data_IF_289726213214
#
_entry.id   IF_289726213214
#
_cell.length_a   1.000
_cell.length_b   1.000
_cell.length_c   1.000
_cell.angle_alpha   90.00
_cell.angle_beta   90.00
_cell.angle_gamma   90.00
#
_symmetry.space_group_name_H-M   'P 1'
#
loop_
_entity.id
_entity.type
_entity.pdbx_description
1 polymer ?
#
# COMPACT_ATOMS: atom_id res chain seq x y z
N UNK A 1 13.60 -3.92 -10.69
CA UNK A 1 12.31 -4.06 -9.63
C UNK A 1 11.67 -2.47 -9.85
N UNK A 2 10.73 -2.43 -10.33
CA UNK A 2 10.10 -1.14 -10.57
C UNK A 2 8.89 -0.49 -9.11
N UNK A 3 9.13 0.77 -8.37
CA UNK A 3 7.84 0.79 -7.60
C UNK A 3 7.76 2.12 -8.27
N UNK A 4 6.12 1.96 -8.14
CA UNK A 4 5.48 3.20 -8.93
C UNK A 4 4.62 3.41 -8.58
N UNK A 5 3.52 4.47 -8.81
CA UNK A 5 2.14 4.62 -8.59
C UNK A 5 1.52 4.54 -9.44
N UNK A 6 0.37 3.43 -8.87
CA UNK A 6 -0.22 2.65 -9.35
C UNK A 6 -1.70 3.03 -10.23
N UNK A 7 -1.76 2.62 -11.51
CA UNK A 7 -2.09 3.34 -12.36
C UNK A 7 -3.78 1.87 -12.86
N UNK A 8 -4.46 2.08 -13.97
CA UNK A 8 -5.86 1.51 -13.75
C UNK A 8 -5.09 0.08 -14.42
N UNK A 9 -3.90 0.33 -15.68
CA UNK A 9 -3.53 -1.34 -15.95
C UNK A 9 -2.98 -1.88 -14.79
N UNK A 10 -2.84 -1.82 -13.27
CA UNK A 10 -2.68 -2.70 -12.43
C UNK A 10 -3.76 -3.02 -11.80
N UNK A 11 -5.30 -3.18 -12.31
CA UNK A 11 -5.85 -3.17 -11.34
C UNK A 11 -5.95 -5.30 -11.42
N UNK A 12 -5.55 -5.35 -12.52
CA UNK A 12 -5.47 -7.25 -12.21
C UNK A 12 -4.84 -7.96 -11.18
N UNK A 13 -3.79 -7.42 -10.33
CA UNK A 13 -2.92 -7.71 -8.94
C UNK A 13 -4.21 -7.36 -8.32
N UNK A 14 -5.14 -6.69 -7.74
CA UNK A 14 -5.85 -6.26 -6.77
C UNK A 14 -6.57 -7.62 -6.12
N UNK A 15 -6.73 -8.52 -6.62
CA UNK A 15 -7.22 -10.14 -6.33
C UNK A 15 -6.10 -10.44 -5.40
N UNK A 16 -4.70 -10.41 -6.14
CA UNK A 16 -3.32 -10.98 -5.33
C UNK A 16 -3.37 -10.13 -4.38
N UNK A 17 -3.58 -9.03 -4.37
CA UNK A 17 -3.22 -8.18 -3.49
C UNK A 17 -3.62 -8.48 -2.25
N UNK A 18 -5.16 -7.89 -2.35
CA UNK A 18 -6.16 -8.71 -1.47
C UNK A 18 -5.92 -10.12 -0.64
N UNK A 19 -5.61 -10.41 -1.31
CA UNK A 19 -5.30 -12.25 -0.76
C UNK A 19 -3.79 -12.35 0.06
N UNK A 20 -3.17 -11.37 -0.30
CA UNK A 20 -1.68 -11.47 0.54
C UNK A 20 -1.86 -10.46 1.94
N UNK A 21 -2.69 -9.68 1.88
CA UNK A 21 -3.38 -8.85 3.05
C UNK A 21 -3.83 -9.63 3.75
N UNK A 22 -4.72 -10.46 3.33
CA UNK A 22 -5.62 -11.22 4.07
C UNK A 22 -4.48 -12.19 4.82
N UNK A 23 -3.52 -12.85 4.09
CA UNK A 23 -3.05 -14.13 4.85
C UNK A 23 -2.06 -13.45 5.76
N UNK A 24 -1.62 -12.36 5.88
CA UNK A 24 -0.83 -11.39 6.28
C UNK A 24 -1.09 -11.15 7.99
N UNK A 25 -2.28 -10.63 7.34
CA UNK A 25 -3.31 -10.42 9.10
C UNK A 25 -3.28 -11.86 9.60
N UNK A 26 -3.93 -12.75 8.83
CA UNK A 26 -3.98 -14.27 9.87
C UNK A 26 -2.74 -14.58 10.28
N UNK A 27 -1.25 -14.03 10.07
CA UNK A 27 -0.39 -14.45 10.78
C UNK A 27 -0.06 -13.76 11.71
N UNK A 28 -0.18 -12.78 11.77
CA UNK A 28 -0.19 -11.52 12.79
C UNK A 28 -1.36 -11.44 13.98
N UNK A 29 -2.34 -12.23 13.60
CA UNK A 29 -3.54 -12.55 14.40
C UNK A 29 -4.42 -11.33 14.78
N UNK A 30 -4.25 -10.60 13.59
CA UNK A 30 -4.85 -9.46 13.70
C UNK A 30 -6.65 -9.19 13.01
N UNK A 31 -7.17 -8.59 13.96
CA UNK A 31 -8.78 -8.74 13.41
C UNK A 31 -9.04 -7.58 12.25
N UNK A 32 -7.97 -7.27 11.43
CA UNK A 32 -8.16 -6.11 10.31
C UNK A 32 -9.11 -6.48 9.86
N UNK A 33 -9.85 -5.54 9.21
CA UNK A 33 -11.13 -5.41 8.56
C UNK A 33 -10.54 -5.61 6.80
N UNK A 34 -10.99 -6.77 6.12
CA UNK A 34 -10.84 -7.43 4.91
C UNK A 34 -10.50 -6.09 3.84
N UNK A 35 -9.65 -6.03 3.25
CA UNK A 35 -9.61 -5.26 2.11
C UNK A 35 -10.17 -6.09 0.58
N UNK A 36 -10.88 -5.59 -0.14
CA UNK A 36 -11.17 -6.74 -1.19
C UNK A 36 -11.06 -6.46 -2.60
N UNK A 37 -11.14 -6.87 -3.46
CA UNK A 37 -10.35 -6.41 -4.70
C UNK A 37 -10.76 -5.09 -4.98
N UNK A 38 -12.58 -5.03 -4.83
CA UNK A 38 -12.79 -4.20 -5.46
C UNK A 38 -12.33 -2.73 -5.06
N UNK A 39 -12.17 -2.26 -3.86
CA UNK A 39 -11.98 -1.57 -2.64
C UNK A 39 -10.55 -1.41 -2.87
N UNK A 40 -9.71 -1.91 -3.32
CA UNK A 40 -8.45 -2.00 -3.84
C UNK A 40 -8.20 -0.96 -5.08
N UNK A 41 -8.84 -1.92 -6.18
CA UNK A 41 -8.98 -1.27 -7.60
C UNK A 41 -9.63 0.00 -7.47
N UNK A 42 -10.36 0.73 -6.32
CA UNK A 42 -10.78 1.99 -6.42
C UNK A 42 -9.85 2.53 -6.21
N UNK A 43 -8.25 2.38 -5.20
CA UNK A 43 -7.64 2.79 -4.54
C UNK A 43 -6.79 3.32 -6.27
N UNK A 44 -6.30 1.89 -7.07
CA UNK A 44 -5.27 1.98 -7.85
C UNK A 44 -6.27 3.10 -8.81
N UNK A 45 -7.64 2.40 -9.59
CA UNK A 45 -7.96 3.45 -9.83
C UNK A 45 -7.80 4.73 -10.00
N UNK A 46 -8.08 5.50 -8.73
CA UNK A 46 -7.72 6.84 -8.16
C UNK A 46 -6.40 7.52 -8.41
N UNK A 47 -5.29 6.79 -8.10
CA UNK A 47 -3.93 6.99 -7.92
C UNK A 47 -3.81 6.97 -6.87
N UNK A 48 -4.12 6.51 -5.75
CA UNK A 48 -4.06 6.71 -4.61
C UNK A 48 -3.15 5.64 -3.87
N UNK A 49 -2.38 4.76 -4.51
CA UNK A 49 -1.87 3.72 -4.14
C UNK A 49 -0.70 3.62 -4.99
N UNK A 50 0.27 2.41 -4.16
CA UNK A 50 1.98 2.54 -5.10
C UNK A 50 1.96 1.59 -5.41
N UNK A 51 2.54 0.64 -6.46
CA UNK A 51 2.43 -0.56 -6.72
C UNK A 51 3.93 -1.02 -6.99
N UNK A 52 4.79 -2.43 -6.15
CA UNK A 52 6.24 -2.72 -6.77
C UNK A 52 6.02 -3.63 -7.34
N UNK A 53 6.65 -4.01 -8.87
CA UNK A 53 6.78 -5.38 -9.59
C UNK A 53 8.15 -5.48 -9.67
N UNK A 54 8.42 -7.19 -10.22
CA UNK A 54 9.84 -7.14 -10.61
C UNK A 54 9.46 -7.78 -11.80
N UNK A 55 9.35 -6.84 -13.18
CA UNK A 55 8.88 -7.17 -14.34
C UNK A 55 6.98 -7.58 -13.96
N UNK A 56 6.55 -8.25 -14.49
CA UNK A 56 5.16 -8.40 -14.51
C UNK A 56 4.69 -9.27 -13.03
N UNK A 57 5.89 -9.34 -11.87
CA UNK A 57 5.37 -10.25 -11.40
C UNK A 57 4.99 -9.32 -9.89
N UNK A 58 3.49 -9.22 -8.93
CA UNK A 58 3.58 -8.45 -8.31
C UNK A 58 4.80 -8.84 -7.20
N UNK A 59 5.26 -7.76 -6.42
CA UNK A 59 6.20 -7.51 -5.10
C UNK A 59 5.50 -6.97 -3.94
N UNK A 60 4.86 -5.80 -4.22
CA UNK A 60 4.61 -4.89 -3.17
C UNK A 60 3.71 -3.59 -3.20
N UNK A 61 3.04 -3.17 -1.97
CA UNK A 61 1.91 -2.61 -2.16
C UNK A 61 1.83 -1.77 -1.15
N UNK A 62 1.26 -0.36 -1.04
CA UNK A 62 0.73 0.42 -0.46
C UNK A 62 -0.22 1.18 -1.11
N UNK A 63 -1.39 1.77 -0.13
CA UNK A 63 -2.18 2.97 -0.24
C UNK A 63 -2.02 3.83 0.37
N UNK A 64 -3.09 5.14 0.22
CA UNK A 64 -3.40 6.06 1.42
C UNK A 64 -4.93 6.14 1.36
N UNK A 65 -4.89 6.19 2.84
CA UNK A 65 -6.69 6.66 3.10
C UNK A 65 -6.72 8.46 3.34
N UNK A 66 -7.41 8.92 2.91
CA UNK A 66 -7.80 10.45 3.26
C UNK A 66 -9.17 10.77 3.64
N UNK A 67 -8.78 11.59 4.68
CA UNK A 67 -10.09 11.71 5.09
C UNK A 67 -9.94 13.32 5.40
N UNK A 68 -11.05 13.89 6.40
CA UNK A 68 -11.04 15.68 6.97
C UNK A 68 -10.93 16.45 5.46
N UNK A 69 -11.35 16.24 4.28
CA UNK A 69 -11.37 16.89 3.37
C UNK A 69 -10.05 17.25 2.35
N UNK A 70 -9.25 16.21 2.88
CA UNK A 70 -7.85 16.51 2.73
C UNK A 70 -6.91 16.49 3.39
N UNK A 71 -7.36 17.26 4.79
CA UNK A 71 -6.39 17.41 5.89
C UNK A 71 -5.63 16.24 6.45
N UNK A 72 -6.44 15.17 6.30
CA UNK A 72 -5.74 13.75 6.96
C UNK A 72 -5.30 12.84 5.93
N UNK A 73 -4.19 12.22 6.07
CA UNK A 73 -3.79 10.91 5.14
C UNK A 73 -2.92 9.88 5.71
N UNK A 74 -3.47 8.99 5.68
CA UNK A 74 -2.65 8.09 6.45
C UNK A 74 -2.34 6.43 4.95
N UNK A 75 -0.99 6.26 5.61
CA UNK A 75 -0.83 5.08 4.60
C UNK A 75 -1.13 3.48 5.52
N UNK A 76 -1.67 2.99 4.36
CA UNK A 76 -2.21 1.86 4.52
C UNK A 76 -1.88 0.30 3.95
N UNK A 77 -2.52 -0.43 3.96
CA UNK A 77 -2.20 -1.65 3.68
C UNK A 77 -1.09 -2.10 2.98
N UNK A 78 0.23 -1.53 3.63
CA UNK A 78 1.64 -1.95 3.43
C UNK A 78 1.97 -3.23 3.31
N UNK A 79 1.97 -3.79 2.10
CA UNK A 79 2.45 -5.37 2.61
C UNK A 79 3.85 -5.37 1.32
N UNK A 80 4.45 -6.56 1.43
CA UNK A 80 5.50 -7.59 0.62
C UNK A 80 5.28 -8.66 0.47
N UNK A 81 5.40 -9.14 -0.65
CA UNK A 81 4.78 -10.24 -1.33
C UNK A 81 6.12 -11.32 -0.68
N UNK A 82 5.86 -12.89 -0.13
CA UNK A 82 6.48 -13.66 0.72
C UNK A 82 8.19 -13.35 0.07
N UNK A 83 7.95 -13.64 -1.33
CA UNK A 83 8.98 -13.83 -2.43
C UNK A 83 9.97 -12.58 -2.15
N UNK A 84 9.57 -11.30 -2.00
CA UNK A 84 10.70 -10.08 -1.66
C UNK A 84 10.98 -9.68 -0.07
N UNK A 85 10.74 -10.35 0.64
CA UNK A 85 10.80 -9.86 1.88
C UNK A 85 11.99 -10.04 2.14
N UNK A 86 12.21 -8.89 3.18
CA UNK A 86 13.93 -9.03 3.84
C UNK A 86 14.91 -7.78 2.33
N UNK A 87 14.54 -7.52 1.93
CA UNK A 87 14.74 -7.06 0.62
C UNK A 87 15.79 -5.49 0.85
N UNK A 88 14.13 -4.78 1.77
CA UNK A 88 14.12 -3.17 2.66
C UNK A 88 13.37 -2.29 1.00
N UNK A 89 12.15 -3.58 0.65
CA UNK A 89 11.43 -2.86 -0.04
C UNK A 89 10.08 -2.54 0.37
N UNK A 90 10.09 -2.41 1.42
CA UNK A 90 8.65 -1.58 2.31
C UNK A 90 8.84 -0.38 2.45
N UNK A 91 10.40 -0.11 2.83
CA UNK A 91 11.22 1.29 2.86
C UNK A 91 10.86 1.90 1.57
N UNK A 92 11.19 1.47 0.52
CA UNK A 92 11.30 2.27 -0.45
C UNK A 92 9.36 2.35 -1.44
N UNK A 93 8.66 1.12 -0.97
CA UNK A 93 7.50 1.73 -0.73
C UNK A 93 7.30 2.96 -0.33
N UNK A 94 6.65 3.06 1.10
CA UNK A 94 6.72 3.94 1.90
C UNK A 94 6.87 5.57 1.64
N UNK A 95 8.35 5.19 0.80
CA UNK A 95 9.02 6.49 0.47
C UNK A 95 8.15 6.71 -0.62
N UNK A 96 7.93 6.12 -1.56
CA UNK A 96 7.07 6.63 -2.79
C UNK A 96 5.86 6.92 -2.05
N UNK A 97 5.29 6.47 -1.17
CA UNK A 97 3.71 6.43 -0.49
C UNK A 97 3.68 8.30 -0.41
N UNK A 98 4.85 8.11 0.69
CA UNK A 98 5.02 9.83 1.32
C UNK A 98 5.17 10.89 -0.20
N UNK A 99 5.87 10.32 -1.01
CA UNK A 99 5.77 11.54 -2.09
C UNK A 99 4.16 11.88 -3.05
N UNK A 100 3.76 10.59 -2.95
CA UNK A 100 2.48 10.67 -3.91
C UNK A 100 1.47 11.48 -2.64
N UNK A 101 1.48 11.28 -1.80
CA UNK A 101 1.12 12.47 -0.44
C UNK A 101 1.06 13.52 -0.57
N UNK A 102 2.64 13.65 -0.67
CA UNK A 102 3.18 15.00 -0.71
C UNK A 102 2.08 15.99 -1.58
N UNK A 103 2.27 15.24 -2.74
CA UNK A 103 2.54 16.08 -4.23
C UNK A 103 0.88 16.36 -4.33
N UNK A 104 -0.19 15.48 -3.74
CA UNK A 104 -1.63 15.62 -3.76
C UNK A 104 -2.39 16.35 -2.82
N UNK A 105 -1.78 16.03 -1.59
CA UNK A 105 -1.98 16.79 -0.40
C UNK A 105 -1.01 17.96 0.60
N UNK A 106 -0.76 18.57 -0.28
CA UNK A 106 0.73 18.97 0.29
C UNK A 106 0.04 19.57 2.04
N UNK A 107 -0.75 19.86 2.26
CA UNK A 107 -0.81 20.54 3.75
C UNK A 107 -1.83 20.02 4.82
N UNK A 108 -1.47 18.28 3.98
CA UNK A 108 -2.23 17.12 5.13
C UNK A 108 -1.49 16.73 6.19
N UNK A 109 -1.92 16.72 7.48
CA UNK A 109 -0.97 16.02 8.36
C UNK A 109 -0.63 14.13 7.79
N UNK A 110 0.58 13.90 7.49
CA UNK A 110 0.58 11.92 7.48
C UNK A 110 0.94 11.36 8.01
N UNK A 111 -0.09 10.09 8.19
CA UNK A 111 0.06 8.87 9.27
C UNK A 111 0.56 7.90 8.50
N UNK A 112 1.59 7.87 9.21
CA UNK A 112 2.22 5.98 8.82
C UNK A 112 2.05 5.07 10.13
N UNK A 113 0.49 4.56 9.43
CA UNK A 113 -0.16 3.54 10.18
C UNK A 113 0.81 2.18 10.35
N UNK A 114 1.04 1.82 11.32
CA UNK A 114 1.58 0.90 11.68
C UNK A 114 3.08 0.75 12.25
N UNK A 115 3.03 0.84 11.72
CA UNK A 115 3.70 0.24 11.57
C UNK A 115 4.61 0.34 12.43
N UNK A 116 4.00 0.69 12.36
CA UNK A 116 5.32 0.40 12.77
C UNK A 116 5.42 0.25 13.39
N UNK A 117 5.22 0.42 13.15
CA UNK A 117 5.76 -0.41 13.46
C UNK A 117 5.80 -0.44 13.76
N UNK A 118 5.75 -1.40 13.21
CA UNK A 118 5.98 -2.03 13.15
C UNK A 118 7.46 -2.14 13.94
N UNK A 119 7.42 -2.11 13.69
CA UNK A 119 8.24 -1.95 13.65
C UNK A 119 9.47 -2.63 13.76
N UNK A 120 9.09 -2.54 13.93
CA UNK A 120 9.40 -2.59 14.18
C UNK A 120 10.54 -2.45 13.77
N UNK A 121 10.10 -3.24 13.82
CA UNK A 121 11.19 -3.30 13.36
C UNK A 121 11.37 -3.50 13.07
#
# INVERSE_FOLDING_TARGET
MNILRAKAEHIIYAKQISLCIDESAKVRGTGIARRTPEYLATKIENGNAVIALDENQFAGFCYIEVWGHGKYVAHSGLIVAPEFRGRGLAKKIKKEVFNISLEQYPKAKIFGITLSLIHIS
#
